data_IF_788894357483
#
_entry.id   IF_788894357483
#
_cell.length_a   1.000
_cell.length_b   1.000
_cell.length_c   1.000
_cell.angle_alpha   90.00
_cell.angle_beta   90.00
_cell.angle_gamma   90.00
#
_symmetry.space_group_name_H-M   'P 1'
#
loop_
_entity.id
_entity.type
_entity.pdbx_description
1 polymer ?
#
# COMPACT_ATOMS: atom_id res chain seq x y z
N UNK A 1 9.77 2.56 -9.18
CA UNK A 1 10.62 3.56 -7.85
C UNK A 1 9.09 4.09 -7.13
N UNK A 2 9.84 4.08 -5.35
CA UNK A 2 8.84 4.31 -4.64
C UNK A 2 9.31 5.81 -3.94
N UNK A 3 9.08 6.78 -3.34
CA UNK A 3 9.12 7.76 -2.90
C UNK A 3 8.56 7.84 -1.75
N UNK A 4 9.74 8.19 -0.84
CA UNK A 4 9.02 8.32 0.96
C UNK A 4 9.81 9.47 1.70
N UNK A 5 9.15 10.24 1.98
CA UNK A 5 9.89 11.63 2.62
C UNK A 5 10.47 12.62 1.84
N UNK A 6 10.20 12.43 0.75
CA UNK A 6 11.56 13.04 0.14
C UNK A 6 12.41 12.10 -1.15
N UNK A 7 12.52 11.14 -0.35
CA UNK A 7 14.01 10.30 -1.33
C UNK A 7 13.58 8.82 -1.96
N UNK A 8 14.38 8.35 -2.37
CA UNK A 8 13.76 7.16 -3.48
C UNK A 8 14.12 6.02 -1.74
N UNK A 9 12.59 5.53 -1.61
CA UNK A 9 13.05 4.43 -0.53
C UNK A 9 13.32 2.82 -1.38
N UNK A 10 12.68 2.80 -2.32
CA UNK A 10 12.69 1.59 -3.33
C UNK A 10 12.53 1.34 -4.81
N UNK A 11 13.37 1.17 -5.70
CA UNK A 11 13.24 0.81 -7.05
C UNK A 11 13.50 -0.33 -7.81
N UNK A 12 13.15 -0.86 -8.68
CA UNK A 12 13.51 -1.88 -9.39
C UNK A 12 14.94 -1.54 -10.60
N UNK A 13 15.80 -2.13 -10.02
CA UNK A 13 17.67 -1.33 -10.51
C UNK A 13 17.73 -3.25 -10.76
N UNK A 14 18.44 -2.92 -11.77
CA UNK A 14 19.49 -4.18 -12.65
C UNK A 14 20.59 -4.31 -11.88
N UNK A 15 21.61 -4.85 -12.48
CA UNK A 15 22.84 -5.14 -11.81
C UNK A 15 23.57 -4.16 -11.55
N UNK A 16 24.25 -3.64 -10.00
CA UNK A 16 24.89 -3.17 -9.65
C UNK A 16 26.03 -2.87 -10.13
N UNK A 17 26.72 -3.66 -10.61
CA UNK A 17 28.25 -3.84 -11.37
C UNK A 17 28.27 -3.73 -12.45
N UNK A 18 26.80 -3.20 -13.07
CA UNK A 18 27.38 -2.85 -14.30
C UNK A 18 27.22 -1.34 -14.47
N UNK A 19 27.50 -0.70 -15.79
CA UNK A 19 27.78 0.67 -16.07
C UNK A 19 26.49 1.65 -16.09
N UNK A 20 25.42 1.50 -16.10
CA UNK A 20 24.68 2.07 -15.71
C UNK A 20 23.29 0.84 -15.69
N UNK A 21 22.07 1.42 -14.53
CA UNK A 21 21.24 0.52 -14.12
C UNK A 21 20.06 0.24 -14.34
N UNK A 22 20.18 0.21 -15.76
CA UNK A 22 19.22 -0.96 -16.88
C UNK A 22 19.42 -2.58 -17.36
N UNK A 23 21.21 -2.77 -17.21
CA UNK A 23 21.03 -4.10 -17.39
C UNK A 23 20.77 -5.25 -16.34
N UNK A 24 20.14 -6.31 -17.04
CA UNK A 24 19.73 -7.26 -16.63
C UNK A 24 21.05 -8.08 -15.46
N UNK A 25 20.84 -8.59 -14.19
CA UNK A 25 19.21 -8.74 -13.60
C UNK A 25 18.45 -7.63 -13.17
N UNK A 26 17.33 -7.62 -13.25
CA UNK A 26 16.25 -6.07 -12.31
C UNK A 26 15.89 -7.15 -11.02
N UNK A 27 16.25 -6.58 -10.46
CA UNK A 27 15.57 -7.13 -9.02
C UNK A 27 14.92 -5.73 -7.85
N UNK A 28 13.76 -5.83 -7.20
CA UNK A 28 13.45 -4.91 -6.65
C UNK A 28 14.62 -4.30 -5.07
N UNK A 29 15.42 -3.47 -4.94
CA UNK A 29 16.32 -3.41 -4.22
C UNK A 29 16.17 -1.72 -3.31
N UNK A 30 16.54 -2.24 -2.17
CA UNK A 30 16.17 -0.47 -1.11
C UNK A 30 17.35 0.00 -1.37
N UNK A 31 16.89 1.14 -1.14
CA UNK A 31 18.08 2.84 -0.84
C UNK A 31 19.06 2.19 0.28
N UNK A 32 20.34 1.72 0.47
CA UNK A 32 20.86 1.90 1.64
C UNK A 32 20.40 2.26 2.79
N UNK A 33 20.19 1.73 3.65
CA UNK A 33 19.87 2.15 5.23
C UNK A 33 20.28 3.50 5.76
N UNK A 34 20.60 4.65 5.36
CA UNK A 34 20.93 5.83 6.12
C UNK A 34 20.11 6.24 6.69
N UNK A 35 20.51 7.12 8.32
CA UNK A 35 19.70 7.76 9.26
C UNK A 35 18.75 8.29 8.77
N UNK A 36 19.16 9.29 7.40
CA UNK A 36 18.13 9.82 6.65
C UNK A 36 17.16 9.46 6.30
N UNK A 37 16.76 7.88 6.09
CA UNK A 37 15.66 7.03 5.90
C UNK A 37 14.86 6.95 7.18
N UNK A 38 15.26 6.94 8.45
CA UNK A 38 14.16 7.56 9.93
C UNK A 38 13.16 8.32 9.63
N UNK A 39 14.09 9.53 8.74
CA UNK A 39 13.19 11.02 8.95
C UNK A 39 11.86 10.52 8.22
N UNK A 40 11.93 9.71 6.80
CA UNK A 40 11.37 9.23 5.90
C UNK A 40 10.16 8.43 6.48
N UNK A 41 10.56 7.65 7.72
CA UNK A 41 9.33 6.96 8.26
C UNK A 41 8.64 7.61 8.93
N UNK A 42 7.09 7.45 9.23
CA UNK A 42 6.47 7.75 9.91
C UNK A 42 6.10 6.63 11.04
N UNK A 43 6.12 7.11 12.48
CA UNK A 43 5.35 6.27 13.14
C UNK A 43 3.98 6.78 13.81
N UNK A 44 3.05 6.13 14.18
CA UNK A 44 1.41 6.70 14.24
C UNK A 44 1.55 6.43 15.69
N UNK A 45 0.98 7.00 16.74
CA UNK A 45 0.52 6.92 18.34
C UNK A 45 -0.48 7.68 18.73
N UNK A 46 -1.02 7.00 19.58
CA UNK A 46 -2.48 7.61 20.45
C UNK A 46 -2.07 8.73 21.08
N UNK A 47 -0.86 8.88 21.67
CA UNK A 47 -0.28 9.51 22.37
C UNK A 47 -0.29 11.03 22.39
N UNK A 48 -1.11 12.20 22.63
CA UNK A 48 -0.48 13.72 22.38
C UNK A 48 0.69 14.12 23.25
N UNK A 49 1.59 14.83 22.52
CA UNK A 49 2.67 15.11 22.87
C UNK A 49 4.05 14.91 22.07
N UNK A 50 5.01 16.00 22.50
CA UNK A 50 6.32 16.04 21.26
C UNK A 50 6.77 14.23 22.09
N UNK A 51 7.28 13.39 21.41
CA UNK A 51 7.85 12.02 21.19
C UNK A 51 9.17 12.62 20.96
N UNK A 52 10.18 12.64 21.55
CA UNK A 52 11.31 13.09 21.32
C UNK A 52 12.39 12.22 21.13
N UNK A 53 12.24 10.80 21.96
CA UNK A 53 12.93 9.89 21.73
C UNK A 53 13.35 8.86 20.84
N UNK A 54 12.61 9.55 19.34
CA UNK A 54 12.05 8.73 18.74
C UNK A 54 13.37 8.83 17.13
N UNK A 55 14.21 7.79 16.89
CA UNK A 55 15.03 8.32 15.75
C UNK A 55 14.06 8.36 14.87
N UNK A 56 12.88 8.02 14.65
CA UNK A 56 11.96 8.48 13.64
C UNK A 56 10.72 9.23 13.78
N UNK A 57 10.28 9.97 12.76
CA UNK A 57 9.44 11.21 13.19
C UNK A 57 7.63 10.69 13.60
N UNK A 58 7.66 11.39 14.68
CA UNK A 58 6.49 10.37 15.00
C UNK A 58 5.24 11.07 15.03
N UNK A 59 3.97 10.75 14.91
CA UNK A 59 2.84 11.42 14.69
C UNK A 59 1.59 11.10 15.15
N UNK A 60 1.07 11.97 15.68
CA UNK A 60 -0.48 11.27 16.47
C UNK A 60 -1.38 11.29 15.43
N UNK A 61 -1.91 10.33 15.60
CA UNK A 61 -3.78 9.99 15.10
C UNK A 61 -4.66 10.52 15.49
N UNK A 62 -5.07 11.34 14.06
CA UNK A 62 -6.28 12.01 14.85
C UNK A 62 -7.70 12.00 13.99
N UNK A 63 -8.76 12.73 14.68
CA UNK A 63 -9.97 12.44 14.03
C UNK A 63 -10.62 11.29 13.63
N UNK A 64 -10.25 10.60 14.01
CA UNK A 64 -11.02 8.69 13.59
C UNK A 64 -12.16 8.71 14.03
N UNK A 65 -12.74 9.33 15.50
CA UNK A 65 -14.06 8.58 15.92
C UNK A 65 -15.12 9.72 15.25
N UNK A 66 -14.79 10.47 14.34
CA UNK A 66 -15.67 11.63 13.68
C UNK A 66 -15.71 11.10 12.15
N UNK A 67 -15.11 10.43 11.95
CA UNK A 67 -15.53 9.68 10.17
C UNK A 67 -17.09 9.06 10.02
N UNK A 68 -17.24 9.21 8.83
CA UNK A 68 -18.13 8.60 8.50
C UNK A 68 -18.28 7.78 6.89
N UNK A 69 -19.24 7.15 6.49
CA UNK A 69 -19.19 6.26 4.96
C UNK A 69 -19.33 7.90 3.54
N UNK A 70 -19.42 8.61 4.50
CA UNK A 70 -19.07 10.11 3.13
C UNK A 70 -18.01 10.93 3.43
N UNK A 71 -17.32 10.24 4.51
CA UNK A 71 -15.67 11.13 4.63
C UNK A 71 -14.78 9.94 3.53
N UNK A 72 -15.06 9.12 2.75
CA UNK A 72 -14.28 8.22 1.92
C UNK A 72 -14.54 8.70 0.35
N UNK A 73 -13.34 9.07 -0.11
CA UNK A 73 -13.40 9.37 -1.23
C UNK A 73 -13.26 8.51 -2.70
N UNK A 74 -14.30 8.67 -3.63
CA UNK A 74 -15.03 8.27 -4.58
C UNK A 74 -15.92 6.96 -3.79
N UNK A 75 -16.09 6.69 -2.67
CA UNK A 75 -16.63 5.68 -2.34
C UNK A 75 -17.13 6.01 -0.95
N UNK A 76 -18.28 7.20 -1.13
CA UNK A 76 -19.21 7.03 -0.12
C UNK A 76 -20.42 6.63 -0.24
N UNK A 77 -20.97 5.96 -0.95
CA UNK A 77 -22.22 4.74 -1.76
C UNK A 77 -22.65 4.17 -0.40
N UNK A 78 -23.99 4.97 0.16
CA UNK A 78 -24.83 4.34 0.87
C UNK A 78 -26.35 3.39 0.42
N UNK A 79 -26.13 2.34 -0.31
CA UNK A 79 -27.41 1.58 -1.21
C UNK A 79 -27.82 1.01 0.25
N UNK A 80 -29.49 0.69 -0.08
CA UNK A 80 -29.70 -0.42 0.82
C UNK A 80 -29.01 -1.87 0.37
N UNK A 81 -28.56 -2.51 1.21
CA UNK A 81 -28.23 -4.28 1.08
C UNK A 81 -29.13 -4.94 1.52
N UNK A 82 -29.56 -6.21 1.00
CA UNK A 82 -30.45 -7.03 1.57
C UNK A 82 -30.06 -8.42 1.50
N UNK A 83 -29.81 -9.29 2.02
CA UNK A 83 -29.19 -10.81 2.10
C UNK A 83 -30.60 -11.44 2.46
N UNK A 84 -30.59 -12.85 1.41
CA UNK A 84 -31.67 -13.66 2.14
C UNK A 84 -30.56 -14.27 2.39
N UNK A 85 -31.43 -15.08 4.07
CA UNK A 85 -30.44 -15.99 4.79
C UNK A 85 -30.32 -17.43 4.22
N UNK A 86 -31.33 -18.03 3.57
CA UNK A 86 -31.21 -19.32 3.22
C UNK A 86 -30.13 -19.56 1.89
N UNK A 87 -30.60 -18.37 0.76
CA UNK A 87 -29.65 -18.42 -0.36
C UNK A 87 -28.66 -17.64 -0.75
N UNK A 88 -28.35 -17.08 0.11
CA UNK A 88 -27.18 -15.95 0.27
C UNK A 88 -27.34 -15.02 -1.04
N UNK A 89 -28.40 -14.91 -1.53
CA UNK A 89 -28.48 -14.10 -2.65
C UNK A 89 -28.79 -12.44 -2.04
N UNK A 90 -28.16 -11.52 -2.65
CA UNK A 90 -27.51 -10.41 -2.70
C UNK A 90 -28.00 -9.42 -3.45
N UNK A 91 -29.73 -8.36 -2.80
CA UNK A 91 -30.61 -7.84 -4.23
C UNK A 91 -29.49 -6.82 -4.49
N UNK A 92 -28.58 -5.83 -4.09
CA UNK A 92 -27.72 -5.30 -4.38
C UNK A 92 -26.63 -5.52 -5.72
N UNK A 93 -26.41 -7.15 -5.77
CA UNK A 93 -24.96 -8.03 -6.24
C UNK A 93 -26.07 -8.47 -7.63
N UNK A 94 -25.78 -8.05 -8.86
CA UNK A 94 -26.10 -8.61 -10.25
C UNK A 94 -24.84 -9.25 -10.78
N UNK A 95 -24.99 -11.09 -10.26
CA UNK A 95 -23.75 -11.65 -10.45
C UNK A 95 -22.81 -11.25 -11.18
N UNK A 96 -21.36 -11.37 -10.64
CA UNK A 96 -20.19 -11.62 -12.04
C UNK A 96 -19.46 -12.73 -12.12
N UNK A 97 -19.47 -13.65 -12.68
CA UNK A 97 -18.83 -14.78 -13.39
C UNK A 97 -17.56 -14.10 -13.44
N UNK A 98 -16.22 -14.61 -13.10
CA UNK A 98 -14.78 -14.14 -13.09
C UNK A 98 -14.22 -14.82 -14.14
N UNK A 99 -13.83 -14.21 -15.16
CA UNK A 99 -13.58 -15.50 -16.72
C UNK A 99 -11.83 -15.16 -16.60
N UNK A 100 -11.63 -13.69 -16.62
CA UNK A 100 -10.02 -13.48 -16.79
C UNK A 100 -9.52 -12.19 -15.70
N UNK A 101 -8.43 -12.05 -15.34
CA UNK A 101 -7.63 -11.36 -14.72
C UNK A 101 -6.43 -10.80 -15.18
N UNK A 102 -6.54 -9.56 -15.32
CA UNK A 102 -5.38 -8.43 -15.61
C UNK A 102 -4.32 -8.62 -14.06
N UNK A 103 -3.22 -8.26 -14.95
CA UNK A 103 -2.16 -8.23 -13.67
C UNK A 103 -2.02 -9.54 -13.27
N UNK A 104 -1.90 -10.80 -13.60
CA UNK A 104 -2.09 -11.79 -13.39
C UNK A 104 -0.61 -12.91 -14.09
N UNK A 105 -0.79 -13.99 -14.44
CA UNK A 105 0.66 -14.98 -14.70
C UNK A 105 1.46 -14.58 -15.62
N UNK A 106 1.29 -13.23 -16.80
CA UNK A 106 2.06 -12.56 -17.44
C UNK A 106 3.10 -11.82 -16.71
N UNK A 107 2.35 -11.38 -15.73
CA UNK A 107 3.88 -10.06 -14.43
C UNK A 107 4.17 -10.86 -13.51
N UNK A 108 4.28 -12.36 -13.27
CA UNK A 108 4.69 -13.21 -12.08
C UNK A 108 5.71 -14.40 -12.64
N UNK A 109 7.16 -14.38 -12.39
CA UNK A 109 8.17 -15.51 -12.77
C UNK A 109 7.10 -16.66 -11.60
N UNK A 110 6.77 -17.85 -12.40
CA UNK A 110 6.18 -19.03 -12.22
C UNK A 110 7.39 -19.67 -11.40
N UNK A 111 7.79 -19.75 -9.57
CA UNK A 111 8.40 -20.31 -9.16
C UNK A 111 9.00 -22.11 -9.42
N UNK A 112 10.25 -21.50 -9.83
CA UNK A 112 11.00 -23.02 -9.69
C UNK A 112 11.05 -24.01 -8.08
N UNK A 113 9.94 -24.57 -8.60
CA UNK A 113 10.33 -25.96 -6.78
C UNK A 113 11.63 -26.25 -6.80
#
# INVERSE_FOLDING_TARGET
MVIKGGDIAYANMGDPNASIPTPQPHSARLEALTPLLSSARLLWTAIEGPFTDSIKKVTSVKNVIKLTKLDMKLNDALPSIEVDPESYGVTSYLGHTPTNISISASYFKKGSS
#
